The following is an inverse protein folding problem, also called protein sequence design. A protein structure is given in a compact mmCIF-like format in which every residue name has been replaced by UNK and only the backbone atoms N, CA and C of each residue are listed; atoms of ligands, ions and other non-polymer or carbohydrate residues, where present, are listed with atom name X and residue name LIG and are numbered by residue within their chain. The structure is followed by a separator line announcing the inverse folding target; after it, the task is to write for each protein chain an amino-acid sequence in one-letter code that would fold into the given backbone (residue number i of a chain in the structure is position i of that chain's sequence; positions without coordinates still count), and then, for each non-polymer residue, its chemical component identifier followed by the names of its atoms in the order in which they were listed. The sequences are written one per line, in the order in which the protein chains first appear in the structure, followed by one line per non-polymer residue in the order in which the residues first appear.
data_IF_157772867362
#
_entry.id   IF_157772867362
#
_cell.length_a   1.000
_cell.length_b   1.000
_cell.length_c   1.000
_cell.angle_alpha   90.00
_cell.angle_beta   90.00
_cell.angle_gamma   90.00
#
_symmetry.space_group_name_H-M   'P 1'
#
loop_
_entity.id
_entity.type
_entity.pdbx_description
1 polymer ?
#
# COMPACT_ATOMS: atom_id res chain seq x y z
N UNK A 1 -4.97 2.07 18.75
CA UNK A 1 -5.54 3.99 18.69
C UNK A 1 -4.33 4.60 19.64
N UNK A 2 -3.55 5.56 18.97
CA UNK A 2 -2.30 6.51 19.53
C UNK A 2 -3.81 7.60 19.93
N UNK A 3 -3.55 8.50 20.93
CA UNK A 3 -3.83 9.32 21.36
C UNK A 3 -3.49 10.48 20.25
N UNK A 4 -4.69 11.73 20.59
CA UNK A 4 -4.57 12.53 19.59
C UNK A 4 -3.30 13.51 19.94
N UNK A 5 -3.42 14.15 21.10
CA UNK A 5 -1.40 14.58 21.46
C UNK A 5 -0.15 13.64 20.90
N UNK A 6 0.07 12.27 20.55
CA UNK A 6 0.67 12.10 20.20
C UNK A 6 0.52 12.01 18.02
N UNK A 7 -0.46 11.95 17.76
CA UNK A 7 -0.78 12.47 16.46
C UNK A 7 0.25 13.81 16.37
N UNK A 8 -0.70 14.33 16.65
CA UNK A 8 -0.49 16.07 16.71
C UNK A 8 1.50 16.11 16.49
N UNK A 9 1.94 15.48 17.57
CA UNK A 9 2.96 15.47 17.62
C UNK A 9 4.29 14.86 16.62
N UNK A 10 3.86 13.75 16.06
CA UNK A 10 4.41 12.81 14.78
C UNK A 10 3.94 14.12 13.68
N UNK A 11 2.67 14.68 13.53
CA UNK A 11 2.35 15.50 12.82
C UNK A 11 3.37 16.78 12.62
N UNK A 12 3.59 16.92 13.67
CA UNK A 12 4.82 18.57 13.78
C UNK A 12 5.76 17.96 13.48
N UNK A 13 6.54 16.81 13.35
CA UNK A 13 7.45 16.00 12.86
C UNK A 13 7.76 16.19 11.76
N UNK A 14 6.65 16.10 10.68
CA UNK A 14 6.46 16.40 9.29
C UNK A 14 6.05 15.01 8.86
N UNK A 15 5.56 14.21 9.65
CA UNK A 15 4.91 12.77 9.47
C UNK A 15 3.68 13.13 8.02
N UNK A 16 3.73 12.57 7.32
CA UNK A 16 2.19 13.08 6.77
C UNK A 16 1.21 11.50 6.24
N UNK A 17 1.93 10.55 6.89
CA UNK A 17 0.98 9.53 6.95
C UNK A 17 1.35 9.11 8.24
N UNK A 18 0.47 8.96 9.24
CA UNK A 18 0.27 8.27 10.01
C UNK A 18 -0.74 7.39 10.21
N UNK A 19 0.09 6.15 10.74
CA UNK A 19 -1.18 4.85 10.96
C UNK A 19 -2.41 4.95 11.96
N UNK A 20 -3.15 4.79 11.87
CA UNK A 20 -4.50 4.50 13.28
C UNK A 20 -4.76 3.12 13.25
N UNK A 21 -4.41 2.46 14.31
CA UNK A 21 -4.92 1.06 14.27
C UNK A 21 -5.84 0.93 15.50
N UNK A 22 -6.49 -0.24 15.40
CA UNK A 22 -7.40 -1.09 16.19
C UNK A 22 -7.96 -2.26 15.73
N UNK A 23 -7.90 -3.08 17.05
CA UNK A 23 -7.45 -4.54 16.96
C UNK A 23 -9.22 -4.81 17.57
N UNK A 24 -10.02 -5.60 16.54
CA UNK A 24 -11.46 -6.25 16.68
C UNK A 24 -11.61 -7.90 16.87
N UNK A 25 -12.31 -8.57 17.69
CA UNK A 25 -12.47 -9.79 17.73
C UNK A 25 -12.74 -10.22 16.31
N UNK A 26 -12.47 -11.33 15.77
CA UNK A 26 -12.78 -11.44 14.23
C UNK A 26 -13.00 -13.36 13.99
N UNK A 27 -12.85 -13.78 15.38
CA UNK A 27 -12.45 -15.45 15.78
C UNK A 27 -13.39 -16.26 14.73
N UNK A 28 -14.53 -15.80 14.13
CA UNK A 28 -16.01 -16.51 13.03
C UNK A 28 -15.31 -16.15 11.78
N UNK A 29 -13.96 -14.88 11.33
CA UNK A 29 -13.89 -15.03 10.12
C UNK A 29 -12.61 -15.51 9.79
N UNK A 30 -12.43 -16.31 8.45
CA UNK A 30 -11.48 -16.32 7.60
C UNK A 30 -10.69 -15.28 6.96
N UNK A 31 -9.52 -14.60 6.65
CA UNK A 31 -9.05 -13.75 5.64
C UNK A 31 -9.83 -13.55 4.92
N UNK A 32 -10.45 -14.52 3.43
CA UNK A 32 -11.53 -14.27 2.97
C UNK A 32 -12.96 -14.29 3.11
N UNK A 33 -12.89 -14.53 3.97
CA UNK A 33 -14.63 -14.23 4.74
C UNK A 33 -14.55 -12.69 5.09
N UNK A 34 -13.54 -12.21 5.87
CA UNK A 34 -13.20 -11.24 6.00
C UNK A 34 -13.37 -10.03 4.40
N UNK A 35 -12.22 -10.75 3.77
CA UNK A 35 -12.34 -10.00 2.41
C UNK A 35 -13.56 -9.41 1.67
N UNK A 36 -14.07 -10.32 1.22
CA UNK A 36 -15.43 -10.19 1.08
C UNK A 36 -16.59 -9.68 2.00
N UNK A 37 -16.11 -9.49 3.15
CA UNK A 37 -17.24 -8.56 4.06
C UNK A 37 -16.61 -6.96 3.69
N UNK A 38 -15.61 -6.70 3.93
CA UNK A 38 -15.01 -5.39 3.62
C UNK A 38 -14.73 -4.79 2.60
N UNK A 39 -14.71 -5.54 1.23
CA UNK A 39 -14.01 -5.10 -0.22
C UNK A 39 -15.27 -4.82 -0.76
N UNK A 40 -15.74 -2.95 -1.08
CA UNK A 40 -16.75 -2.68 -2.47
C UNK A 40 -15.87 -2.41 -3.58
N UNK A 41 -14.97 -2.30 -4.46
CA UNK A 41 -14.68 -1.31 -4.94
C UNK A 41 -13.33 -1.85 -5.52
N UNK A 42 -12.72 -1.64 -6.98
CA UNK A 42 -11.77 -1.90 -7.34
C UNK A 42 -10.08 -1.68 -6.61
N UNK A 43 -8.97 -2.72 -7.16
CA UNK A 43 -7.73 -2.29 -6.73
C UNK A 43 -7.94 -2.54 -5.35
N UNK A 44 -8.53 -3.30 -4.54
CA UNK A 44 -8.59 -3.83 -3.30
C UNK A 44 -7.84 -5.51 -3.50
N UNK A 45 -7.31 -5.70 -2.76
CA UNK A 45 -6.44 -6.91 -2.50
C UNK A 45 -6.37 -7.91 -1.51
N UNK A 46 -6.16 -9.02 -1.64
CA UNK A 46 -5.94 -9.88 -0.41
C UNK A 46 -4.64 -10.98 -0.58
N UNK A 47 -3.69 -10.32 0.18
CA UNK A 47 -2.37 -10.99 0.24
C UNK A 47 -2.09 -12.13 1.13
N UNK A 48 -1.79 -13.22 0.98
CA UNK A 48 -1.71 -14.48 1.42
C UNK A 48 -0.14 -14.93 1.82
N UNK A 49 0.55 -15.35 2.24
CA UNK A 49 1.79 -16.26 2.58
C UNK A 49 1.74 -17.67 2.97
N UNK A 50 2.05 -18.67 1.93
CA UNK A 50 2.01 -20.31 2.32
C UNK A 50 3.37 -20.18 2.06
N UNK A 51 3.77 -21.67 3.53
CA UNK A 51 4.97 -21.83 3.75
C UNK A 51 5.26 -22.92 3.35
N UNK A 52 5.94 -23.74 2.77
CA UNK A 52 6.08 -25.11 2.37
C UNK A 52 4.96 -25.68 2.16
N UNK A 53 3.76 -25.33 1.38
CA UNK A 53 2.83 -25.86 1.15
C UNK A 53 1.59 -26.36 1.53
N UNK A 54 1.90 -26.28 3.36
CA UNK A 54 1.33 -27.00 4.20
C UNK A 54 0.55 -25.64 5.33
N UNK A 55 1.49 -24.69 5.55
CA UNK A 55 1.81 -23.62 6.48
C UNK A 55 1.19 -22.28 6.11
N UNK A 56 0.19 -22.10 6.32
CA UNK A 56 -0.87 -20.79 6.08
C UNK A 56 0.41 -19.45 7.20
N UNK A 57 1.03 -18.76 6.62
CA UNK A 57 1.92 -17.50 7.42
C UNK A 57 0.81 -16.92 8.41
N UNK A 58 1.79 -16.49 9.35
CA UNK A 58 0.84 -15.73 10.55
C UNK A 58 -0.05 -14.85 10.25
N UNK A 59 -0.11 -13.79 8.86
CA UNK A 59 -1.05 -12.92 8.81
C UNK A 59 -1.19 -12.96 7.64
N UNK A 60 -2.37 -12.92 7.15
CA UNK A 60 -3.24 -11.85 5.99
C UNK A 60 -3.52 -10.60 5.88
N UNK A 61 -3.39 -9.70 4.63
CA UNK A 61 -3.13 -8.67 4.58
C UNK A 61 -4.61 -8.15 3.41
N UNK A 62 -4.79 -7.29 3.92
CA UNK A 62 -6.23 -6.79 3.16
C UNK A 62 -6.10 -5.57 2.76
N UNK A 63 -5.85 -4.84 1.58
CA UNK A 63 -6.22 -3.88 1.33
C UNK A 63 -7.27 -3.62 0.48
N UNK A 64 -7.94 -2.20 1.56
CA UNK A 64 -9.20 -2.02 1.05
C UNK A 64 -9.06 -1.41 -0.67
N UNK A 65 -10.37 -1.10 -1.56
CA UNK A 65 -10.18 -0.18 -2.22
C UNK A 65 -9.17 1.42 -2.22
N UNK A 66 -8.29 1.29 -3.69
CA UNK A 66 -7.35 2.26 -3.12
C UNK A 66 -7.60 3.83 -4.11
N UNK A 67 -7.50 4.99 -3.30
CA UNK A 67 -7.98 6.14 -4.20
C UNK A 67 -7.42 6.65 -4.98
N UNK A 68 -5.72 6.23 -4.56
CA UNK A 68 -4.51 6.83 -5.57
C UNK A 68 -4.10 5.89 -6.16
N UNK A 69 -4.06 5.62 -7.76
CA UNK A 69 -3.40 4.35 -8.70
C UNK A 69 -2.43 5.41 -8.90
N UNK A 70 -1.10 5.02 -8.89
CA UNK A 70 0.15 4.80 -10.09
C UNK A 70 0.26 3.72 -11.12
N UNK A 71 0.13 4.55 -12.15
CA UNK A 71 0.45 3.22 -13.38
C UNK A 71 1.69 3.88 -14.16
N UNK A 72 2.36 2.73 -14.69
CA UNK A 72 3.41 2.90 -16.15
C UNK A 72 2.72 1.96 -17.15
N UNK A 73 2.64 2.95 -18.34
CA UNK A 73 2.60 2.45 -19.52
C UNK A 73 2.91 3.20 -21.01
N UNK A 74 3.79 2.13 -21.70
CA UNK A 74 5.08 2.89 -22.19
C UNK A 74 5.70 3.65 -22.30
N UNK A 75 6.03 3.97 -20.95
CA UNK A 75 7.15 4.70 -20.31
C UNK A 75 6.49 6.22 -20.08
N UNK A 76 4.95 6.29 -20.15
CA UNK A 76 4.15 7.49 -19.51
C UNK A 76 4.03 6.60 -18.20
N UNK A 77 3.78 7.67 -17.23
CA UNK A 77 3.39 7.61 -15.62
C UNK A 77 2.34 8.61 -15.52
N UNK A 78 1.46 7.72 -14.98
CA UNK A 78 0.22 8.72 -14.30
C UNK A 78 -0.31 8.23 -12.99
N UNK A 79 -1.15 9.47 -12.32
CA UNK A 79 -1.56 9.11 -11.30
C UNK A 79 -2.49 9.71 -11.02
N UNK A 80 -4.05 8.71 -10.49
CA UNK A 80 -5.08 8.98 -10.27
C UNK A 80 -5.45 9.01 -9.01
N UNK A 81 -6.37 10.37 -8.60
CA UNK A 81 -7.01 10.10 -7.37
C UNK A 81 -8.57 10.35 -7.69
N UNK A 82 -8.75 9.58 -6.96
CA UNK A 82 -10.56 9.21 -7.00
C UNK A 82 -11.06 9.65 -8.70
N UNK A 83 -10.72 8.73 -9.43
CA UNK A 83 -10.71 8.24 -10.77
C UNK A 83 -10.24 9.42 -11.48
N UNK A 84 -9.85 10.98 -11.31
CA UNK A 84 -9.13 11.85 -11.80
C UNK A 84 -7.20 11.81 -11.92
N UNK A 85 -7.44 11.88 -13.23
CA UNK A 85 -5.60 11.88 -13.29
C UNK A 85 -5.01 13.32 -12.57
N UNK A 86 -4.53 13.55 -12.06
CA UNK A 86 -3.96 14.48 -10.68
C UNK A 86 -2.38 14.51 -11.39
N UNK A 87 -1.69 13.55 -11.89
CA UNK A 87 -0.25 13.63 -12.55
C UNK A 87 -0.24 12.97 -14.56
N UNK A 88 1.04 13.32 -14.97
CA UNK A 88 1.25 12.95 -15.95
C UNK A 88 2.71 13.15 -15.81
N UNK A 89 3.63 11.91 -16.62
CA UNK A 89 4.88 11.94 -16.94
C UNK A 89 5.66 11.31 -17.36
N UNK A 90 6.52 11.63 -18.62
CA UNK A 90 7.34 10.93 -19.15
C UNK A 90 8.73 11.23 -18.78
N UNK A 91 9.15 10.37 -17.71
CA UNK A 91 10.43 10.45 -17.31
C UNK A 91 11.63 9.80 -18.11
N UNK A 92 12.77 9.90 -18.30
CA UNK A 92 13.91 9.14 -18.43
C UNK A 92 13.29 7.43 -17.89
N UNK A 93 14.11 7.09 -16.45
CA UNK A 93 13.33 6.56 -15.39
C UNK A 93 12.04 6.27 -14.90
N UNK A 94 11.31 5.63 -15.35
CA UNK A 94 10.04 5.44 -14.45
C UNK A 94 10.34 4.55 -12.93
N UNK A 95 11.04 3.50 -13.23
CA UNK A 95 11.38 3.19 -11.37
C UNK A 95 11.99 4.57 -10.57
N UNK A 96 13.14 5.42 -10.91
CA UNK A 96 13.58 6.73 -10.35
C UNK A 96 12.33 7.02 -10.00
N UNK A 97 11.53 7.81 -10.97
CA UNK A 97 10.31 8.66 -11.03
C UNK A 97 9.09 7.61 -9.55
N UNK A 98 9.03 6.56 -9.68
CA UNK A 98 8.47 5.65 -8.56
C UNK A 98 9.12 5.87 -7.21
N UNK A 99 10.25 5.69 -7.10
CA UNK A 99 11.03 6.14 -6.30
C UNK A 99 11.05 6.92 -5.25
N UNK A 100 11.22 8.20 -6.24
CA UNK A 100 10.81 9.58 -6.04
C UNK A 100 9.12 10.40 -5.46
N UNK A 101 8.56 9.24 -6.11
CA UNK A 101 6.85 9.32 -5.32
C UNK A 101 6.32 8.65 -4.54
N UNK A 102 7.31 7.92 -4.12
CA UNK A 102 7.26 6.92 -2.74
C UNK A 102 8.03 8.09 -1.48
N UNK A 103 8.63 8.55 -1.98
CA UNK A 103 9.57 9.48 -1.16
C UNK A 103 8.51 10.55 -0.65
N UNK A 104 7.55 11.01 -1.22
CA UNK A 104 6.59 12.09 -1.06
C UNK A 104 6.07 11.58 0.11
N UNK A 105 6.03 10.41 0.04
CA UNK A 105 5.04 9.64 1.64
C UNK A 105 5.89 9.58 2.92
N UNK A 106 6.16 10.53 3.86
CA UNK A 106 6.81 10.23 5.26
C UNK A 106 6.10 9.90 6.29
N UNK A 107 6.19 8.32 6.02
CA UNK A 107 5.29 7.33 7.16
C UNK A 107 5.92 7.39 8.65
N UNK A 108 4.99 7.81 9.38
CA UNK A 108 5.38 7.85 11.13
C UNK A 108 5.72 6.52 11.27
N UNK A 109 6.65 5.71 12.43
CA UNK A 109 7.15 4.14 12.61
C UNK A 109 6.26 4.04 13.81
N UNK A 110 5.78 2.49 13.41
CA UNK A 110 4.62 1.70 14.45
C UNK A 110 5.47 1.70 15.62
N UNK A 111 5.21 1.87 16.71
CA UNK A 111 5.46 1.28 17.55
C UNK A 111 4.79 0.21 18.04
N UNK A 112 4.63 -0.86 17.55
CA UNK A 112 4.86 -1.85 17.86
C UNK A 112 5.00 -3.25 16.95
N UNK A 113 6.08 -3.87 17.12
CA UNK A 113 6.37 -4.63 16.16
C UNK A 113 6.12 -5.79 15.63
N UNK A 114 4.83 -6.14 15.93
CA UNK A 114 3.56 -6.73 15.45
C UNK A 114 2.84 -6.00 13.85
N UNK A 115 2.63 -5.30 14.15
CA UNK A 115 2.48 -4.46 12.80
C UNK A 115 3.49 -4.29 11.81
N UNK A 116 3.36 -4.84 11.12
CA UNK A 116 4.27 -5.04 9.91
C UNK A 116 4.25 -4.85 8.65
N UNK A 117 2.97 -4.07 8.57
CA UNK A 117 2.27 -3.44 7.20
C UNK A 117 1.39 -2.46 7.59
N UNK A 118 1.79 -1.23 7.62
CA UNK A 118 0.56 0.17 7.37
C UNK A 118 0.36 0.81 6.22
N UNK A 119 0.38 0.03 4.93
CA UNK A 119 0.02 0.04 3.88
C UNK A 119 1.40 0.71 3.08
N UNK A 120 1.37 1.07 1.86
CA UNK A 120 2.18 2.03 0.71
C UNK A 120 1.81 1.62 -0.49
N UNK A 121 2.83 1.57 -1.44
CA UNK A 121 2.43 0.96 -2.61
C UNK A 121 2.67 -0.35 -3.14
N UNK A 122 1.23 -0.31 -3.70
CA UNK A 122 1.07 -2.40 -3.55
C UNK A 122 0.51 -2.22 -4.77
N UNK A 123 0.70 -3.37 -5.53
CA UNK A 123 0.56 -3.81 -7.21
C UNK A 123 1.67 -5.03 -7.57
N UNK A 124 2.20 -4.86 -9.14
CA UNK A 124 2.60 -5.71 -9.43
C UNK A 124 3.65 -4.53 -10.67
N UNK A 125 4.91 -5.04 -11.05
CA UNK A 125 5.75 -4.73 -11.84
C UNK A 125 5.14 -5.77 -13.48
N UNK A 126 4.94 -5.65 -14.11
CA UNK A 126 4.95 -6.55 -15.63
C UNK A 126 6.59 -6.68 -16.20
N UNK A 127 6.13 -8.11 -16.81
CA UNK A 127 7.47 -8.84 -16.95
C UNK A 127 8.10 -7.67 -18.15
N UNK A 128 7.90 -6.72 -18.63
CA UNK A 128 8.30 -6.14 -19.44
C UNK A 128 9.12 -4.87 -18.73
N UNK A 129 8.80 -4.64 -17.35
CA UNK A 129 9.98 -3.77 -16.53
C UNK A 129 11.30 -4.11 -16.85
N UNK A 130 11.63 -5.05 -17.27
CA UNK A 130 12.94 -5.36 -16.75
C UNK A 130 13.69 -4.62 -18.53
N UNK A 131 12.94 -4.31 -19.18
CA UNK A 131 13.51 -3.05 -20.45
C UNK A 131 14.08 -1.83 -20.04
N UNK A 132 13.09 -1.35 -18.84
CA UNK A 132 13.72 0.21 -17.99
C UNK A 132 14.95 -0.58 -17.03
N UNK A 133 15.66 -1.53 -17.02
CA UNK A 133 16.42 -2.00 -16.04
C UNK A 133 18.21 -2.26 -17.19
N UNK A 134 17.82 -3.57 -17.91
CA UNK A 134 18.51 -3.90 -19.20
C UNK A 134 18.11 -3.30 -20.53
N UNK A 135 19.21 -3.38 -21.35
CA UNK A 135 18.71 -3.14 -22.25
C UNK A 135 18.75 -4.14 -23.46
#
# INVERSE_FOLDING_TARGET
MIPKATFEALARQGYNRIPLSREVIADLDTPLSAYLKLVDGPYAYLLESVQGGEKWGRYSIIGLPAQQILRVTQGVVTVHVDGVETERATPADPLEWISAFRRRFHVAPLENADERFSGGLVGYFGYDIVRSIEP
#
